data_IF_189800852939
#
_entry.id   IF_189800852939
#
_cell.length_a   1.000
_cell.length_b   1.000
_cell.length_c   1.000
_cell.angle_alpha   90.00
_cell.angle_beta   90.00
_cell.angle_gamma   90.00
#
_symmetry.space_group_name_H-M   'P 1'
#
loop_
_entity.id
_entity.type
_entity.pdbx_description
1 polymer ?
#
# COMPACT_ATOMS: atom_id res chain seq x y z
N UNK A 1 -13.30 -32.68 7.06
CA UNK A 1 -12.92 -31.91 6.27
C UNK A 1 -12.05 -30.35 6.84
N UNK A 2 -12.14 -29.94 8.16
CA UNK A 2 -11.31 -29.69 9.06
C UNK A 2 -10.21 -29.99 10.16
N UNK A 3 -9.87 -31.20 10.50
CA UNK A 3 -9.12 -32.52 10.16
C UNK A 3 -8.32 -32.95 9.60
N UNK A 4 -8.55 -32.73 8.39
CA UNK A 4 -7.55 -33.18 7.03
C UNK A 4 -6.35 -32.28 6.87
N UNK A 5 -7.51 -30.59 6.69
CA UNK A 5 -6.50 -29.58 6.50
C UNK A 5 -5.54 -29.28 7.83
N UNK A 6 -6.40 -29.80 9.20
CA UNK A 6 -4.85 -29.79 10.33
C UNK A 6 -3.87 -30.81 9.96
N UNK A 7 -4.43 -31.64 9.58
CA UNK A 7 -2.83 -33.21 9.64
C UNK A 7 -2.06 -32.77 8.21
N UNK A 8 -2.45 -31.91 7.85
CA UNK A 8 -1.51 -31.45 6.42
C UNK A 8 -0.81 -30.22 7.01
N UNK A 9 -1.25 -29.39 7.51
CA UNK A 9 -0.43 -27.66 8.09
C UNK A 9 0.58 -28.25 9.10
N UNK A 10 0.04 -29.01 10.20
CA UNK A 10 1.14 -29.49 11.26
C UNK A 10 2.77 -29.84 10.71
N UNK A 11 2.67 -30.34 9.78
CA UNK A 11 4.18 -30.79 9.09
C UNK A 11 5.52 -29.53 8.79
N UNK A 12 4.25 -28.87 7.73
CA UNK A 12 4.38 -27.89 7.49
C UNK A 12 4.90 -26.09 8.21
N UNK A 13 4.40 -26.84 9.96
CA UNK A 13 3.98 -25.56 10.71
C UNK A 13 5.48 -25.36 11.34
N UNK A 14 6.26 -27.23 12.05
CA UNK A 14 7.12 -27.70 12.24
C UNK A 14 8.02 -27.15 11.80
N UNK A 15 8.11 -27.45 10.32
CA UNK A 15 9.28 -27.34 9.29
C UNK A 15 9.69 -25.46 9.47
N UNK A 16 8.91 -24.79 9.12
CA UNK A 16 8.72 -23.10 9.46
C UNK A 16 9.34 -22.79 10.55
N UNK A 17 9.08 -23.56 11.95
CA UNK A 17 9.96 -23.28 13.18
C UNK A 17 11.14 -23.38 13.08
N UNK A 18 11.53 -24.53 12.35
CA UNK A 18 12.44 -24.93 12.79
C UNK A 18 13.41 -24.30 11.92
N UNK A 19 12.89 -24.23 10.87
CA UNK A 19 13.98 -23.02 9.57
C UNK A 19 14.22 -21.72 10.16
N UNK A 20 13.17 -21.16 10.98
CA UNK A 20 12.97 -20.04 11.40
C UNK A 20 13.67 -19.29 12.86
N UNK A 21 14.42 -20.02 13.36
CA UNK A 21 14.66 -20.02 15.08
C UNK A 21 15.07 -19.13 15.66
N UNK A 22 15.44 -17.96 15.43
CA UNK A 22 15.60 -16.41 15.86
C UNK A 22 14.23 -16.11 15.70
N UNK A 23 13.36 -16.14 14.62
CA UNK A 23 12.15 -15.61 14.17
C UNK A 23 11.57 -16.07 15.61
N UNK A 24 11.30 -17.46 15.70
CA UNK A 24 10.48 -17.79 16.33
C UNK A 24 10.64 -17.08 18.26
N UNK A 25 12.21 -16.96 18.41
CA UNK A 25 12.67 -16.59 19.65
C UNK A 25 11.94 -15.20 19.78
N UNK A 26 12.18 -14.62 18.37
CA UNK A 26 12.35 -13.17 18.58
C UNK A 26 9.87 -12.73 19.02
N UNK A 27 9.78 -13.44 18.42
CA UNK A 27 8.13 -13.89 18.33
C UNK A 27 7.63 -14.05 19.43
N UNK A 28 8.11 -15.06 20.30
CA UNK A 28 7.53 -15.68 21.84
C UNK A 28 8.19 -13.99 22.69
N UNK A 29 9.06 -13.30 22.72
CA UNK A 29 9.50 -11.81 23.15
C UNK A 29 8.46 -10.75 22.66
N UNK A 30 8.20 -10.98 21.59
CA UNK A 30 6.84 -9.50 21.26
C UNK A 30 5.98 -9.55 21.10
N UNK A 31 5.40 -11.22 21.85
CA UNK A 31 3.93 -11.37 22.06
C UNK A 31 3.72 -11.11 23.79
N UNK A 32 4.84 -10.91 24.20
CA UNK A 32 4.20 -10.22 25.65
C UNK A 32 3.85 -9.06 26.04
N UNK A 33 4.27 -8.09 24.55
CA UNK A 33 4.13 -6.83 25.03
C UNK A 33 2.95 -6.70 23.63
N UNK A 34 3.12 -7.06 22.16
CA UNK A 34 2.57 -6.50 21.30
C UNK A 34 1.38 -8.23 20.95
N UNK A 35 0.31 -7.68 21.20
CA UNK A 35 -0.77 -8.48 20.53
C UNK A 35 -0.39 -9.42 19.23
N UNK A 36 -0.40 -10.52 19.65
CA UNK A 36 -0.03 -11.61 18.22
C UNK A 36 1.28 -11.25 17.82
N UNK A 37 1.97 -10.72 18.69
CA UNK A 37 3.82 -10.65 17.84
C UNK A 37 4.20 -9.39 16.88
N UNK A 38 2.97 -8.96 16.33
CA UNK A 38 3.07 -8.13 15.19
C UNK A 38 2.44 -6.74 15.30
N UNK A 39 2.91 -5.61 15.04
CA UNK A 39 1.47 -4.71 14.95
C UNK A 39 1.07 -4.22 13.44
N UNK A 40 1.27 -4.87 12.47
CA UNK A 40 1.09 -4.50 11.01
C UNK A 40 1.58 -5.83 10.30
N UNK A 41 1.57 -7.22 10.79
CA UNK A 41 1.29 -8.25 9.66
C UNK A 41 -0.42 -8.63 9.35
N UNK A 42 -0.37 -9.03 8.11
CA UNK A 42 -1.55 -9.15 8.21
C UNK A 42 -1.40 -11.22 7.50
N UNK A 43 -0.50 -11.72 7.78
CA UNK A 43 -0.09 -13.18 7.95
C UNK A 43 0.66 -13.41 8.54
N UNK A 44 0.54 -14.27 9.67
CA UNK A 44 1.12 -14.99 10.96
C UNK A 44 0.58 -16.43 10.76
N UNK A 45 1.29 -17.25 9.90
CA UNK A 45 0.97 -18.94 10.37
C UNK A 45 2.20 -19.25 9.50
N UNK A 46 2.88 -20.36 10.11
CA UNK A 46 2.67 -20.42 12.05
C UNK A 46 3.20 -19.16 13.50
N UNK A 47 4.25 -18.57 12.34
CA UNK A 47 4.89 -17.39 13.08
C UNK A 47 5.21 -16.22 12.06
N UNK A 48 5.08 -14.79 12.58
CA UNK A 48 5.45 -13.71 11.17
C UNK A 48 7.00 -14.17 11.56
N UNK A 49 7.41 -13.50 9.63
CA UNK A 49 8.69 -13.69 9.87
C UNK A 49 9.39 -12.10 9.67
N UNK A 50 10.29 -11.64 10.57
CA UNK A 50 10.59 -10.78 10.94
C UNK A 50 11.78 -10.34 10.20
N UNK A 51 11.94 -9.48 9.28
CA UNK A 51 12.82 -8.76 7.97
C UNK A 51 13.23 -7.50 9.08
N UNK A 52 14.96 -7.55 8.71
CA UNK A 52 16.26 -6.76 9.66
C UNK A 52 16.29 -6.16 8.38
N UNK A 53 16.65 -6.28 7.24
CA UNK A 53 16.92 -5.59 6.00
C UNK A 53 16.12 -5.71 4.89
N UNK A 54 16.44 -4.73 3.83
CA UNK A 54 15.48 -4.62 2.67
C UNK A 54 16.27 -3.81 1.78
N UNK A 55 16.98 -4.46 0.28
CA UNK A 55 17.19 -3.70 -0.41
C UNK A 55 16.77 -4.11 -1.93
N UNK A 56 16.67 -3.22 -2.67
CA UNK A 56 15.78 -3.48 -4.32
C UNK A 56 14.59 -4.50 -3.99
N UNK A 57 14.35 -5.51 -4.74
CA UNK A 57 13.72 -6.28 -4.82
C UNK A 57 13.42 -7.78 -3.79
N UNK A 58 14.49 -7.43 -2.83
CA UNK A 58 15.23 -8.71 -1.62
C UNK A 58 14.32 -7.77 -0.20
N UNK A 59 14.03 -8.75 0.79
CA UNK A 59 13.96 -8.92 2.49
C UNK A 59 15.07 -9.92 2.52
N UNK A 60 15.31 -9.40 3.81
CA UNK A 60 16.73 -10.23 4.74
C UNK A 60 15.79 -10.76 6.09
N UNK A 61 15.42 -11.32 6.92
CA UNK A 61 14.69 -11.53 7.83
C UNK A 61 15.98 -12.08 8.97
N UNK A 62 16.14 -11.92 10.22
CA UNK A 62 16.58 -12.48 11.41
C UNK A 62 17.61 -13.74 11.23
N UNK A 63 17.11 -14.82 10.35
CA UNK A 63 17.66 -15.69 10.26
C UNK A 63 18.64 -15.96 8.58
N UNK A 64 18.92 -14.53 8.77
CA UNK A 64 19.51 -14.59 7.71
C UNK A 64 19.26 -15.04 5.81
N UNK A 65 17.85 -15.22 6.24
CA UNK A 65 17.08 -16.17 4.66
C UNK A 65 16.73 -14.59 3.67
N UNK A 66 17.24 -14.81 2.85
CA UNK A 66 16.98 -13.85 1.41
C UNK A 66 15.75 -13.97 0.90
N UNK A 67 14.85 -13.10 0.57
CA UNK A 67 13.02 -13.11 0.08
C UNK A 67 13.26 -12.47 -1.01
N UNK A 68 12.46 -13.02 -1.96
CA UNK A 68 12.13 -11.99 -3.32
C UNK A 68 10.47 -11.42 -2.86
N UNK A 69 10.93 -10.20 -2.04
CA UNK A 69 9.48 -9.54 -2.25
C UNK A 69 8.45 -9.32 -2.95
N UNK A 70 7.34 -10.01 -3.02
CA UNK A 70 6.08 -9.65 -4.32
C UNK A 70 5.23 -8.99 -3.22
N UNK A 71 5.38 -8.40 -1.85
CA UNK A 71 4.36 -7.89 -1.52
C UNK A 71 4.78 -6.30 -1.83
N UNK A 72 5.65 -6.11 -1.63
CA UNK A 72 6.00 -4.27 -1.76
C UNK A 72 5.26 -3.54 -0.44
N UNK A 73 5.85 -3.51 0.47
CA UNK A 73 4.71 -3.19 1.59
C UNK A 73 3.52 -3.02 1.35
N UNK A 74 2.52 -4.39 0.62
CA UNK A 74 1.31 -4.17 0.48
C UNK A 74 1.04 -3.33 -1.35
N UNK A 75 2.23 -2.67 -1.58
CA UNK A 75 1.93 -1.69 -2.24
C UNK A 75 2.63 0.05 -2.42
N UNK A 76 3.09 0.51 -1.46
CA UNK A 76 3.85 1.69 -1.28
C UNK A 76 5.19 1.60 -1.77
N UNK A 77 5.60 0.60 -1.87
CA UNK A 77 7.26 -0.21 -2.03
C UNK A 77 7.15 -0.46 -3.31
N UNK A 78 6.43 0.14 -4.53
CA UNK A 78 6.37 -0.07 -6.02
C UNK A 78 7.64 0.09 -6.99
N UNK A 79 8.85 0.77 -5.55
CA UNK A 79 10.18 1.40 -6.45
C UNK A 79 10.79 0.43 -6.13
N UNK A 80 10.31 -0.65 -5.09
CA UNK A 80 11.62 -1.15 -4.41
C UNK A 80 11.87 -0.82 -3.10
N UNK A 81 12.66 -1.58 -2.40
CA UNK A 81 13.07 -1.30 -1.46
C UNK A 81 14.58 -0.13 -1.50
N UNK A 82 14.89 1.09 -0.40
CA UNK A 82 15.83 1.70 -1.09
C UNK A 82 16.41 2.61 -2.01
N UNK A 83 15.50 2.67 -2.66
CA UNK A 83 15.46 3.15 -3.79
C UNK A 83 16.04 4.65 -3.79
N UNK A 84 17.62 4.84 -4.89
CA UNK A 84 18.59 5.23 -4.13
C UNK A 84 17.94 6.89 -4.30
N UNK A 85 17.01 7.14 -5.33
CA UNK A 85 17.07 8.40 -5.67
C UNK A 85 16.01 9.19 -4.35
N UNK A 86 14.79 8.36 -3.72
CA UNK A 86 13.85 8.39 -2.65
C UNK A 86 15.10 8.55 -1.28
N UNK A 87 16.31 7.97 -1.17
CA UNK A 87 16.89 7.86 0.02
C UNK A 87 17.69 9.06 0.21
N UNK A 88 18.29 9.87 -0.94
CA UNK A 88 18.63 10.90 -1.28
C UNK A 88 17.97 12.22 -0.73
N UNK A 89 16.55 11.99 -1.57
CA UNK A 89 15.59 12.93 -1.10
C UNK A 89 15.37 13.08 0.03
N UNK A 90 15.36 11.66 0.99
CA UNK A 90 15.03 12.03 2.38
C UNK A 90 16.29 12.59 3.15
N UNK A 91 17.40 12.09 2.76
CA UNK A 91 18.60 12.75 3.23
C UNK A 91 18.92 14.15 3.29
N UNK A 92 18.40 14.56 1.88
CA UNK A 92 18.56 15.87 2.13
C UNK A 92 17.81 16.67 2.68
N UNK A 93 16.41 15.84 2.94
CA UNK A 93 15.19 16.39 3.92
C UNK A 93 15.63 16.59 5.26
N UNK A 94 16.44 15.85 5.73
CA UNK A 94 17.22 15.67 7.15
C UNK A 94 17.82 17.11 7.20
N UNK A 95 18.91 17.14 6.26
CA UNK A 95 19.47 18.19 6.53
C UNK A 95 18.41 19.62 7.39
N UNK A 96 17.76 19.86 6.48
CA UNK A 96 16.54 20.95 6.81
C UNK A 96 15.47 20.90 7.78
N UNK A 97 15.03 19.38 8.62
CA UNK A 97 14.63 19.33 9.69
C UNK A 97 12.93 18.25 9.09
N UNK A 98 12.44 17.74 9.85
CA UNK A 98 11.43 16.70 9.54
C UNK A 98 10.09 17.58 9.94
N UNK A 99 9.90 18.47 10.71
CA UNK A 99 8.58 18.65 11.20
C UNK A 99 8.47 19.89 11.46
N UNK A 100 7.90 21.42 11.18
CA UNK A 100 7.99 22.78 11.16
C UNK A 100 6.98 23.25 12.32
N UNK A 101 5.99 22.74 12.23
CA UNK A 101 4.64 23.33 12.84
C UNK A 101 3.98 24.26 11.93
N UNK A 102 4.78 24.61 10.34
CA UNK A 102 4.68 25.58 9.76
C UNK A 102 4.75 25.21 8.52
N UNK A 103 3.85 25.84 7.17
CA UNK A 103 3.98 25.42 6.11
C UNK A 103 5.09 25.03 5.17
N UNK A 104 5.64 23.68 4.97
CA UNK A 104 6.70 23.62 4.09
C UNK A 104 6.30 23.91 2.32
N UNK A 105 7.81 24.31 1.95
CA UNK A 105 7.67 24.90 0.54
C UNK A 105 7.33 23.48 -0.13
N UNK A 106 8.03 22.71 0.02
CA UNK A 106 7.84 20.99 -0.39
C UNK A 106 6.06 20.53 -0.30
N UNK A 107 5.70 21.19 0.24
CA UNK A 107 4.14 20.62 0.59
C UNK A 107 3.68 21.00 -0.78
N UNK A 108 3.85 22.21 -1.50
CA UNK A 108 3.20 22.69 -2.59
C UNK A 108 3.61 22.26 -4.14
N UNK A 109 4.82 21.60 -4.02
CA UNK A 109 5.53 21.22 -5.30
C UNK A 109 4.86 19.48 -5.11
N UNK A 110 4.73 19.19 -4.22
CA UNK A 110 4.34 17.95 -4.43
C UNK A 110 2.70 18.11 -4.70
N UNK A 111 2.20 19.01 -4.28
CA UNK A 111 0.36 19.00 -4.67
C UNK A 111 0.26 19.52 -6.06
N UNK A 112 1.04 20.27 -6.76
CA UNK A 112 1.14 20.77 -8.22
C UNK A 112 1.27 19.66 -8.89
N UNK A 113 1.82 18.82 -8.50
CA UNK A 113 2.72 17.23 -9.25
C UNK A 113 1.51 16.46 -9.21
N UNK A 114 0.66 16.25 -7.93
CA UNK A 114 -0.30 15.24 -8.19
C UNK A 114 -1.87 15.47 -8.99
N UNK A 115 -2.05 17.00 -9.07
CA UNK A 115 -3.12 18.03 -9.47
C UNK A 115 -2.76 17.28 -10.58
N UNK A 116 -1.91 17.86 -11.37
CA UNK A 116 -1.41 17.97 -12.70
C UNK A 116 -1.48 16.17 -13.37
N UNK A 117 -1.34 15.30 -12.23
CA UNK A 117 -1.26 13.60 -12.72
C UNK A 117 -2.30 13.29 -12.86
N UNK A 118 -3.45 13.61 -12.03
CA UNK A 118 -4.74 12.50 -12.06
C UNK A 118 -6.13 13.85 -12.31
N UNK A 119 -6.28 13.27 -13.97
CA UNK A 119 -7.44 13.71 -14.55
C UNK A 119 -8.60 13.88 -13.77
N UNK A 120 -9.16 15.11 -13.49
CA UNK A 120 -10.17 15.59 -12.77
C UNK A 120 -9.90 16.26 -11.20
N UNK A 121 -8.39 16.27 -10.81
CA UNK A 121 -8.17 16.44 -9.83
C UNK A 121 -8.12 18.18 -9.89
N UNK A 122 -8.67 19.00 -8.84
CA UNK A 122 -8.38 20.44 -8.38
C UNK A 122 -7.62 20.55 -7.63
N UNK A 123 -7.74 20.18 -6.13
CA UNK A 123 -7.50 20.32 -4.91
C UNK A 123 -7.09 18.99 -4.42
N UNK A 124 -5.68 18.73 -3.51
CA UNK A 124 -5.21 17.95 -2.73
C UNK A 124 -5.25 18.71 -1.03
N UNK A 125 -5.07 17.20 0.11
CA UNK A 125 -4.73 17.41 1.32
C UNK A 125 -3.71 16.09 1.62
N UNK A 126 -2.95 16.20 2.17
CA UNK A 126 -1.85 15.28 2.47
C UNK A 126 -2.55 15.20 3.94
N UNK A 127 -2.68 13.14 4.20
CA UNK A 127 -2.79 13.03 5.44
C UNK A 127 -1.72 11.55 5.56
N UNK A 128 -1.52 11.74 6.92
CA UNK A 128 -0.38 10.65 7.16
C UNK A 128 -0.83 9.25 7.38
N UNK A 129 -2.19 8.67 7.30
CA UNK A 129 -2.96 7.39 6.97
C UNK A 129 -3.91 7.07 6.24
N UNK A 130 -4.61 6.28 5.40
CA UNK A 130 -5.84 6.41 5.11
C UNK A 130 -6.92 6.23 5.90
N UNK A 131 -7.93 7.30 5.83
CA UNK A 131 -8.92 8.07 6.42
C UNK A 131 -10.22 7.05 6.67
N UNK A 132 -10.75 6.44 7.35
CA UNK A 132 -11.68 5.57 7.78
C UNK A 132 -12.84 6.55 7.33
N UNK A 133 -12.64 8.27 8.19
CA UNK A 133 -13.75 9.01 7.90
C UNK A 133 -12.83 9.95 6.38
N UNK A 134 -14.00 10.15 5.39
CA UNK A 134 -13.38 10.81 4.38
C UNK A 134 -13.53 12.61 4.41
N UNK A 135 -12.56 12.96 4.02
CA UNK A 135 -11.79 14.64 3.98
C UNK A 135 -12.95 15.79 4.18
N UNK A 136 -14.27 15.05 4.07
CA UNK A 136 -15.66 15.46 4.25
C UNK A 136 -15.91 17.05 4.90
N UNK A 137 -14.89 17.64 5.92
CA UNK A 137 -14.97 18.50 6.29
C UNK A 137 -14.90 19.87 5.88
N UNK A 138 -13.40 19.14 4.67
CA UNK A 138 -12.84 19.95 3.52
C UNK A 138 -13.41 20.07 1.77
N UNK A 139 -14.40 19.02 1.90
CA UNK A 139 -14.69 18.70 0.58
C UNK A 139 -16.10 19.61 0.38
N UNK A 140 -16.80 20.19 1.89
CA UNK A 140 -17.76 20.87 1.56
C UNK A 140 -17.65 22.07 2.06
N UNK A 141 -17.94 23.32 1.57
CA UNK A 141 -17.61 24.68 2.38
C UNK A 141 -18.83 25.04 2.84
N UNK A 142 -19.65 24.43 2.52
CA UNK A 142 -21.50 24.95 3.10
C UNK A 142 -21.46 23.95 4.02
N UNK A 143 -21.98 24.82 5.33
CA UNK A 143 -22.29 24.10 6.55
C UNK A 143 -23.06 22.83 6.32
N UNK A 144 -22.86 21.63 7.19
CA UNK A 144 -24.20 20.66 7.04
C UNK A 144 -25.01 20.84 7.93
N UNK A 145 -25.63 21.04 7.82
CA UNK A 145 -27.18 21.05 8.44
C UNK A 145 -27.31 19.55 9.23
N UNK A 146 -26.92 19.43 10.67
CA UNK A 146 -27.71 17.85 11.29
C UNK A 146 -28.60 17.84 10.64
N UNK A 147 -28.46 16.71 9.42
CA UNK A 147 -29.54 15.76 9.69
C UNK A 147 -28.94 15.24 7.72
N UNK A 148 -28.31 15.96 7.07
CA UNK A 148 -28.05 15.03 5.70
C UNK A 148 -26.88 14.25 5.53
N UNK A 149 -27.53 12.96 5.84
CA UNK A 149 -26.71 11.45 5.28
C UNK A 149 -26.92 11.47 4.00
N UNK A 150 -25.57 11.65 3.48
CA UNK A 150 -25.88 10.51 1.91
C UNK A 150 -25.20 9.29 1.95
N UNK A 151 -25.93 8.76 1.04
CA UNK A 151 -26.11 7.39 1.48
C UNK A 151 -24.77 7.04 0.56
N UNK A 152 -23.78 6.16 1.31
CA UNK A 152 -22.32 5.24 0.54
C UNK A 152 -22.85 3.93 1.05
N UNK A 153 -23.11 3.50 -0.57
CA UNK A 153 -23.31 2.66 -1.19
C UNK A 153 -21.44 1.45 -1.05
N UNK A 154 -21.22 1.08 -0.14
CA UNK A 154 -20.14 0.08 -0.13
C UNK A 154 -20.60 -1.52 -0.59
N UNK A 155 -19.52 -1.06 -1.76
CA UNK A 155 -19.28 -2.66 -2.72
C UNK A 155 -18.35 -3.10 -1.65
N UNK A 156 -18.95 -4.62 -1.24
CA UNK A 156 -18.06 -5.56 -0.36
C UNK A 156 -17.62 -6.55 -1.33
N UNK A 157 -16.52 -6.74 -1.20
CA UNK A 157 -15.53 -7.53 -2.44
C UNK A 157 -14.26 -6.84 -2.67
N UNK A 158 -13.46 -7.60 -2.49
CA UNK A 158 -11.92 -7.93 -2.75
C UNK A 158 -10.80 -7.46 -1.83
N UNK A 159 -9.45 -8.24 -1.70
CA UNK A 159 -8.66 -7.97 -0.81
C UNK A 159 -8.07 -6.80 -1.60
N UNK A 160 -6.62 -6.38 -0.95
CA UNK A 160 -5.74 -5.50 -1.14
C UNK A 160 -5.89 -4.26 -0.66
N UNK A 161 -6.37 -3.86 0.56
CA UNK A 161 -6.24 -2.73 1.49
C UNK A 161 -4.67 -2.03 1.78
N UNK A 162 -4.03 -1.06 0.50
CA UNK A 162 -3.02 -0.70 0.86
C UNK A 162 -2.90 1.08 0.68
N UNK A 163 -2.42 1.24 1.87
CA UNK A 163 -2.67 2.09 2.42
C UNK A 163 -1.46 3.70 1.27
N UNK A 164 -1.75 4.46 0.63
CA UNK A 164 -1.21 5.51 0.15
C UNK A 164 -2.31 6.25 -0.54
N UNK A 165 -3.42 7.18 0.57
CA UNK A 165 -3.99 7.38 -0.13
C UNK A 165 -4.06 9.33 -0.33
N UNK A 166 -3.60 9.68 -1.30
CA UNK A 166 -3.87 10.99 -1.49
C UNK A 166 -5.42 11.81 -1.87
N UNK A 167 -5.76 12.27 -0.94
CA UNK A 167 -7.12 12.71 -1.26
C UNK A 167 -7.82 14.24 -1.90
N UNK A 168 -7.82 13.07 -3.60
CA UNK A 168 -8.11 13.94 -4.94
C UNK A 168 -9.69 14.38 -5.00
N UNK A 169 -9.82 15.66 -5.16
CA UNK A 169 -11.50 16.11 -5.13
C UNK A 169 -11.07 16.66 -6.48
N UNK A 170 -12.30 16.55 -7.32
CA UNK A 170 -13.03 17.10 -8.50
C UNK A 170 -14.36 17.94 -8.32
N UNK A 171 -14.25 19.85 -8.64
CA UNK A 171 -15.80 19.92 -8.34
C UNK A 171 -16.16 20.11 -9.47
N UNK A 172 -17.28 19.53 -9.76
CA UNK A 172 -17.84 20.10 -11.18
C UNK A 172 -17.40 19.09 -12.20
N UNK A 173 -18.03 17.56 -12.03
CA UNK A 173 -17.78 16.87 -13.73
C UNK A 173 -18.81 17.55 -14.57
N UNK A 174 -17.74 18.38 -15.17
CA UNK A 174 -18.13 18.39 -16.92
C UNK A 174 -18.06 16.92 -17.49
N UNK A 175 -19.63 16.31 -17.83
CA UNK A 175 -19.42 14.58 -18.35
C UNK A 175 -18.19 14.25 -19.40
N UNK A 176 -17.55 13.93 -19.39
CA UNK A 176 -16.56 13.23 -20.25
C UNK A 176 -17.11 12.62 -20.95
N UNK A 177 -17.41 13.17 -22.65
CA UNK A 177 -17.51 12.68 -23.32
C UNK A 177 -17.23 11.46 -23.73
N UNK A 178 -18.00 10.22 -24.21
CA UNK A 178 -17.06 9.49 -25.05
C UNK A 178 -16.01 9.48 -26.13
N UNK A 179 -15.04 9.12 -25.74
CA UNK A 179 -14.10 9.05 -27.08
C UNK A 179 -14.93 8.42 -28.04
N UNK A 180 -14.85 8.76 -29.51
CA UNK A 180 -14.95 7.99 -30.13
C UNK A 180 -13.94 6.43 -30.49
N UNK A 181 -14.70 5.62 -30.31
CA UNK A 181 -14.00 4.16 -30.24
C UNK A 181 -12.89 4.33 -31.60
N UNK A 182 -11.71 4.38 -31.33
CA UNK A 182 -10.69 3.75 -32.02
C UNK A 182 -10.29 2.45 -31.93
N UNK A 183 -11.34 1.72 -33.27
CA UNK A 183 -10.86 0.83 -33.59
C UNK A 183 -9.10 0.20 -33.74
N UNK A 184 -9.00 -0.75 -32.53
CA UNK A 184 -7.69 -1.10 -32.81
C UNK A 184 -7.59 -2.07 -34.42
N UNK A 185 -6.26 -1.33 -34.97
CA UNK A 185 -6.60 -2.59 -35.86
C UNK A 185 -5.97 -3.96 -35.40
N UNK A 186 -6.96 -4.42 -36.16
CA UNK A 186 -6.93 -6.03 -36.36
C UNK A 186 -5.84 -6.86 -36.13
N UNK A 187 -4.89 -7.54 -34.78
CA UNK A 187 -4.34 -8.34 -35.10
C UNK A 187 -4.51 -9.73 -35.71
N UNK A 188 -4.07 -9.75 -37.39
CA UNK A 188 -4.22 -10.85 -38.26
C UNK A 188 -3.26 -12.28 -37.24
N UNK A 189 -3.62 -13.19 -37.35
CA UNK A 189 -3.54 -13.96 -36.72
C UNK A 189 -2.44 -14.67 -37.81
N UNK A 190 -1.16 -14.65 -38.09
CA UNK A 190 -0.20 -15.73 -39.42
C UNK A 190 -0.66 -16.90 -39.18
N UNK A 191 -1.39 -17.30 -40.09
CA UNK A 191 -1.06 -19.02 -39.71
C UNK A 191 0.20 -19.37 -40.05
N UNK A 192 0.12 -20.96 -39.60
CA UNK A 192 1.40 -21.44 -39.86
C UNK A 192 1.73 -22.26 -41.38
N UNK A 193 3.23 -21.89 -41.40
CA UNK A 193 3.26 -22.39 -42.84
C UNK A 193 3.64 -23.69 -42.84
N UNK A 194 2.64 -24.35 -44.26
CA UNK A 194 3.25 -25.93 -44.61
C UNK A 194 4.34 -26.36 -44.70
N UNK A 195 4.69 -27.29 -44.42
CA UNK A 195 6.14 -28.20 -44.84
C UNK A 195 6.31 -27.85 -46.29
#
# INVERSE_FOLDING_TARGET
MREDAQMMLEPVEKEIRELLPQSVAHYEQARQVVPGGATRSRFWWPVPTYAVRAEGPYLYDLDGRRYLDCNLGFGPLILGHRHERVERAIAEQLTRGIQFGAPGTGEYELARRIVSSVPGAERVIFVSSGPRRPCRRFASPAPQRAGARSPSSRVAGTGGRTSCCTAIHSWGARPIAPRPSRTAPGYRRRSPAPS
#
